data_IF_599631092837
#
_entry.id   IF_599631092837
#
_cell.length_a   1.000
_cell.length_b   1.000
_cell.length_c   1.000
_cell.angle_alpha   90.00
_cell.angle_beta   90.00
_cell.angle_gamma   90.00
#
_symmetry.space_group_name_H-M   'P 1'
#
loop_
_entity.id
_entity.type
_entity.pdbx_description
1 polymer ?
#
# COMPACT_ATOMS: atom_id res chain seq x y z
N UNK A 1 -5.07 3.46 20.59
CA UNK A 1 -6.11 4.35 20.22
C UNK A 1 -5.20 5.49 19.88
N UNK A 2 -5.62 6.02 19.26
CA UNK A 2 -5.05 7.75 19.41
C UNK A 2 -6.04 8.94 19.60
N UNK A 3 -7.24 8.85 19.91
CA UNK A 3 -8.15 9.48 20.24
C UNK A 3 -8.67 10.56 18.70
N UNK A 4 -7.75 10.65 17.82
CA UNK A 4 -7.49 11.73 16.75
C UNK A 4 -8.76 11.44 15.94
N UNK A 5 -9.50 12.48 15.88
CA UNK A 5 -10.85 12.61 14.82
C UNK A 5 -10.40 12.81 13.51
N UNK A 6 -11.51 12.77 12.58
CA UNK A 6 -10.91 12.80 11.07
C UNK A 6 -12.65 12.41 10.40
N UNK A 7 -12.97 13.45 9.69
CA UNK A 7 -14.16 13.14 8.71
C UNK A 7 -13.39 12.39 7.40
N UNK A 8 -14.08 11.37 7.09
CA UNK A 8 -13.86 10.52 5.97
C UNK A 8 -14.85 11.22 4.63
N UNK A 9 -14.18 11.82 3.80
CA UNK A 9 -14.37 12.11 2.38
C UNK A 9 -14.42 11.16 1.65
N UNK A 10 -15.34 10.30 0.94
CA UNK A 10 -14.78 9.56 -0.22
C UNK A 10 -14.93 10.25 -1.68
N UNK A 11 -13.76 9.30 -2.04
CA UNK A 11 -13.66 9.93 -3.71
C UNK A 11 -14.15 8.36 -4.64
N UNK A 12 -14.29 8.78 -5.72
CA UNK A 12 -14.64 7.56 -6.54
C UNK A 12 -13.12 7.27 -7.13
N UNK A 13 -12.29 7.68 -6.86
CA UNK A 13 -10.61 7.56 -7.28
C UNK A 13 -10.08 8.41 -6.89
N UNK A 14 -8.42 8.27 -7.24
CA UNK A 14 -7.57 8.79 -6.84
C UNK A 14 -7.41 10.17 -7.28
N UNK A 15 -7.61 10.73 -9.00
CA UNK A 15 -7.34 11.84 -9.61
C UNK A 15 -8.51 12.93 -8.83
N UNK A 16 -9.96 12.88 -8.30
CA UNK A 16 -10.57 14.14 -7.81
C UNK A 16 -9.80 14.38 -6.44
N UNK A 17 -9.51 12.83 -5.68
CA UNK A 17 -8.65 12.91 -4.27
C UNK A 17 -7.42 14.00 -4.83
N UNK A 18 -6.72 13.90 -5.16
CA UNK A 18 -5.94 14.52 -5.86
C UNK A 18 -5.86 15.57 -5.79
N UNK A 19 -6.91 16.34 -6.90
CA UNK A 19 -7.38 17.33 -7.07
C UNK A 19 -7.75 18.58 -6.19
N UNK A 20 -8.51 17.66 -5.22
CA UNK A 20 -8.89 18.43 -3.56
C UNK A 20 -7.96 18.88 -2.73
N UNK A 21 -6.83 17.74 -2.63
CA UNK A 21 -5.92 18.06 -1.75
C UNK A 21 -5.31 19.29 -1.98
N UNK A 22 -4.19 19.01 -3.35
CA UNK A 22 -3.42 20.03 -4.40
C UNK A 22 -4.30 21.56 -4.03
N UNK A 23 -5.80 21.63 -4.01
CA UNK A 23 -6.37 22.81 -3.73
C UNK A 23 -6.62 23.25 -2.90
N UNK A 24 -5.98 22.45 -1.82
CA UNK A 24 -6.71 22.87 -0.12
C UNK A 24 -7.87 22.45 0.33
N UNK A 25 -9.07 22.16 -0.35
CA UNK A 25 -10.06 21.59 0.07
C UNK A 25 -10.28 20.68 1.05
N UNK A 26 -9.07 19.90 0.71
CA UNK A 26 -8.95 18.21 2.22
C UNK A 26 -7.60 18.68 2.62
N UNK A 27 -7.36 18.53 4.17
CA UNK A 27 -6.29 19.12 4.83
C UNK A 27 -5.49 17.82 4.68
N UNK A 28 -5.77 16.19 4.78
CA UNK A 28 -4.91 15.09 4.75
C UNK A 28 -5.80 14.18 3.68
N UNK A 29 -4.86 13.11 3.48
CA UNK A 29 -5.38 12.02 2.98
C UNK A 29 -4.28 10.76 3.30
N UNK A 30 -5.00 9.79 3.36
CA UNK A 30 -4.55 8.25 3.41
C UNK A 30 -4.01 8.00 1.79
N UNK A 31 -2.53 7.89 1.51
CA UNK A 31 -2.48 7.22 -0.36
C UNK A 31 -1.13 6.59 -0.02
N UNK A 32 -1.36 5.84 -1.10
CA UNK A 32 0.22 5.13 -1.58
C UNK A 32 1.14 6.13 -2.37
N UNK A 33 2.28 5.85 -1.87
CA UNK A 33 3.53 6.23 -2.24
C UNK A 33 3.51 6.33 -3.87
N UNK A 34 3.62 5.57 -4.82
CA UNK A 34 3.23 5.85 -6.02
C UNK A 34 2.75 6.99 -6.70
N UNK A 35 1.09 7.03 -6.15
CA UNK A 35 0.21 7.96 -6.71
C UNK A 35 0.58 9.17 -6.22
N UNK A 36 1.27 9.47 -4.94
CA UNK A 36 1.53 10.68 -4.62
C UNK A 36 3.06 11.18 -4.78
N UNK A 37 4.15 10.55 -5.34
CA UNK A 37 5.83 10.78 -5.93
C UNK A 37 5.42 11.94 -6.59
N UNK A 38 4.99 12.07 -7.84
CA UNK A 38 5.02 13.47 -8.39
C UNK A 38 5.02 14.58 -7.76
N UNK A 39 3.33 14.83 -6.60
CA UNK A 39 3.35 15.41 -5.92
C UNK A 39 3.82 15.84 -4.42
N UNK A 40 4.69 15.35 -4.28
CA UNK A 40 5.92 15.16 -3.60
C UNK A 40 7.28 15.56 -3.78
N UNK A 41 7.54 15.20 -4.87
CA UNK A 41 8.89 15.51 -5.62
C UNK A 41 8.56 17.11 -6.04
N UNK A 42 7.54 17.51 -6.68
CA UNK A 42 6.86 19.38 -7.11
C UNK A 42 6.51 19.82 -6.02
N UNK A 43 7.27 19.64 -4.55
CA UNK A 43 6.54 19.96 -3.17
C UNK A 43 5.31 20.61 -3.21
N UNK A 44 4.23 20.19 -3.96
CA UNK A 44 2.72 20.77 -3.81
C UNK A 44 1.91 19.65 -2.90
N UNK A 45 2.73 18.85 -2.24
CA UNK A 45 2.13 18.42 -0.82
C UNK A 45 3.17 17.63 -0.58
N UNK A 46 3.03 17.16 0.67
CA UNK A 46 4.42 16.56 1.89
C UNK A 46 3.54 15.68 3.17
N UNK A 47 4.63 14.31 2.77
CA UNK A 47 4.38 13.46 3.34
C UNK A 47 4.59 13.83 4.95
N UNK A 48 3.38 13.51 6.00
CA UNK A 48 3.31 13.64 7.10
C UNK A 48 4.05 12.93 8.02
N UNK A 49 3.88 10.99 7.56
CA UNK A 49 3.68 9.74 8.28
C UNK A 49 3.63 8.55 7.34
N UNK A 50 4.79 7.73 7.49
CA UNK A 50 4.67 6.45 7.07
C UNK A 50 3.54 5.23 7.72
N UNK A 51 2.65 4.76 6.67
CA UNK A 51 2.16 3.64 7.25
C UNK A 51 2.81 2.08 7.37
N UNK A 52 3.85 1.95 6.98
CA UNK A 52 4.69 1.01 6.95
C UNK A 52 5.31 0.66 8.35
N UNK A 53 5.72 -0.34 8.87
CA UNK A 53 6.28 -0.21 10.50
C UNK A 53 7.50 0.36 10.61
N UNK A 54 8.31 0.82 9.61
CA UNK A 54 9.51 1.27 9.59
C UNK A 54 9.70 2.50 8.47
N UNK A 55 10.08 3.27 8.59
CA UNK A 55 10.51 4.28 7.27
C UNK A 55 10.88 3.95 6.23
N UNK A 56 10.61 4.64 5.02
CA UNK A 56 10.92 3.82 3.42
C UNK A 56 11.95 4.63 3.00
N UNK A 57 13.07 3.83 2.10
CA UNK A 57 13.99 4.36 1.50
C UNK A 57 13.99 5.36 0.91
N UNK A 58 12.53 5.76 0.12
CA UNK A 58 11.60 6.28 -0.65
C UNK A 58 12.02 8.49 -0.32
N UNK A 59 11.21 8.09 0.95
CA UNK A 59 11.14 8.86 1.95
C UNK A 59 12.15 8.75 3.44
N UNK A 60 13.16 8.81 3.51
CA UNK A 60 13.83 8.44 4.57
C UNK A 60 13.64 9.93 5.73
N UNK A 61 13.37 10.88 5.60
CA UNK A 61 12.94 11.65 6.42
C UNK A 61 11.56 11.79 7.20
N UNK A 62 10.43 11.38 6.91
CA UNK A 62 9.35 10.94 6.97
C UNK A 62 9.22 10.01 7.79
N UNK A 63 8.75 10.00 9.48
CA UNK A 63 8.77 9.05 10.41
C UNK A 63 7.70 7.77 10.09
N UNK A 64 7.74 6.85 10.56
CA UNK A 64 6.96 5.72 10.36
C UNK A 64 6.11 6.16 11.91
N UNK A 65 4.93 5.75 11.42
CA UNK A 65 3.80 6.11 12.52
C UNK A 65 4.06 5.23 13.72
N UNK A 66 4.61 3.97 13.38
CA UNK A 66 4.79 3.00 14.23
C UNK A 66 5.66 3.40 15.49
N UNK A 67 6.67 4.56 15.39
CA UNK A 67 7.75 5.13 16.31
C UNK A 67 6.71 6.10 17.01
N UNK A 68 5.61 6.32 17.17
CA UNK A 68 4.75 7.25 18.20
C UNK A 68 3.06 5.76 18.23
N UNK A 69 3.19 5.52 17.56
CA UNK A 69 2.09 4.21 17.73
C UNK A 69 2.53 2.82 17.53
N UNK A 70 3.09 1.83 18.36
CA UNK A 70 3.42 0.53 18.55
C UNK A 70 2.21 -0.17 17.58
N UNK A 71 2.70 -1.05 17.18
CA UNK A 71 2.11 -2.05 16.34
C UNK A 71 1.13 -1.91 14.79
N UNK A 72 1.05 0.05 14.94
CA UNK A 72 0.81 0.78 13.54
C UNK A 72 1.31 -0.43 12.39
N UNK A 73 0.38 -0.14 11.64
CA UNK A 73 0.83 -1.19 9.89
C UNK A 73 -0.46 -1.18 9.07
N UNK A 74 0.09 0.13 7.88
CA UNK A 74 -1.27 0.13 6.89
C UNK A 74 -0.17 -0.26 5.68
N UNK A 75 0.71 -0.95 5.82
CA UNK A 75 1.55 -1.37 4.21
C UNK A 75 0.57 -1.65 3.27
N UNK A 76 0.72 -1.42 2.32
CA UNK A 76 -0.70 -1.74 1.23
C UNK A 76 0.84 -2.26 0.12
N UNK A 77 0.14 -3.68 -0.25
CA UNK A 77 0.95 -4.98 -1.56
C UNK A 77 0.29 -5.11 -2.55
N UNK A 78 0.96 -5.58 -3.74
CA UNK A 78 -0.16 -6.18 -5.24
C UNK A 78 0.56 -7.56 -5.22
N UNK A 79 -0.55 -8.08 -5.62
CA UNK A 79 -0.28 -9.24 -6.08
C UNK A 79 -1.17 -9.79 -7.46
N UNK A 80 -0.28 -10.75 -8.04
CA UNK A 80 -1.03 -11.45 -9.41
C UNK A 80 -2.28 -13.10 -8.60
N UNK A 81 -3.17 -12.85 -9.04
CA UNK A 81 -4.20 -14.09 -9.03
C UNK A 81 -4.84 -14.29 -9.91
N UNK A 82 -5.14 -15.53 -10.18
CA UNK A 82 -5.75 -16.59 -11.15
C UNK A 82 -7.09 -16.75 -10.81
N UNK A 83 -7.63 -17.02 -11.74
CA UNK A 83 -9.26 -17.80 -11.34
C UNK A 83 -8.98 -19.13 -10.69
N UNK A 84 -10.25 -19.43 -9.63
CA UNK A 84 -10.23 -20.92 -9.14
C UNK A 84 -10.27 -21.94 -10.01
N UNK A 85 -9.51 -22.92 -9.69
CA UNK A 85 -9.29 -24.28 -10.32
C UNK A 85 -8.31 -24.14 -11.95
N UNK A 86 -7.83 -22.65 -12.21
CA UNK A 86 -6.43 -22.91 -12.87
C UNK A 86 -5.41 -24.04 -12.48
N UNK A 87 -4.91 -24.15 -13.70
CA UNK A 87 -3.85 -25.47 -12.98
C UNK A 87 -2.53 -25.35 -12.98
N UNK A 88 -2.37 -25.82 -11.59
CA UNK A 88 -0.99 -25.90 -11.08
C UNK A 88 0.39 -25.54 -12.15
N UNK A 89 0.67 -26.30 -12.67
CA UNK A 89 1.56 -25.93 -14.18
C UNK A 89 1.45 -24.49 -14.58
N UNK A 90 0.42 -24.08 -14.90
CA UNK A 90 0.28 -23.01 -15.60
C UNK A 90 0.54 -21.70 -14.47
N UNK A 91 0.17 -21.86 -12.99
CA UNK A 91 0.14 -20.81 -11.71
C UNK A 91 1.96 -20.80 -11.74
N UNK A 92 2.93 -22.12 -12.11
CA UNK A 92 3.87 -22.11 -11.33
C UNK A 92 4.82 -21.43 -12.53
N UNK A 93 4.35 -21.85 -13.82
CA UNK A 93 4.62 -20.94 -14.82
C UNK A 93 5.28 -19.15 -15.12
N UNK A 94 3.76 -18.90 -14.32
CA UNK A 94 3.85 -17.54 -14.37
C UNK A 94 4.40 -16.94 -13.26
N UNK A 95 4.34 -17.62 -11.88
CA UNK A 95 5.46 -17.62 -10.41
C UNK A 95 6.70 -16.91 -11.22
N UNK A 96 7.21 -18.10 -11.65
CA UNK A 96 8.64 -18.27 -12.08
C UNK A 96 8.75 -16.93 -13.00
N UNK A 97 8.14 -16.45 -13.85
CA UNK A 97 8.16 -15.69 -14.65
C UNK A 97 8.35 -14.26 -13.40
N UNK A 98 7.24 -14.03 -12.84
CA UNK A 98 6.90 -12.71 -11.85
C UNK A 98 8.39 -12.89 -10.88
N UNK A 99 9.06 -14.07 -10.41
CA UNK A 99 10.16 -14.04 -9.89
C UNK A 99 11.21 -13.81 -10.36
N UNK A 100 11.51 -13.70 -12.02
CA UNK A 100 12.45 -13.24 -12.95
C UNK A 100 12.34 -11.57 -13.49
N UNK A 101 11.24 -11.50 -13.31
CA UNK A 101 10.70 -9.78 -13.52
C UNK A 101 11.31 -9.41 -12.28
N UNK A 102 10.98 -9.68 -11.14
CA UNK A 102 10.91 -8.88 -9.90
C UNK A 102 12.55 -8.71 -9.48
N UNK A 103 13.25 -9.73 -9.55
CA UNK A 103 14.87 -10.13 -9.80
C UNK A 103 15.24 -9.58 -11.31
N UNK A 104 15.09 -8.84 -11.53
CA UNK A 104 15.65 -7.63 -12.78
C UNK A 104 15.98 -6.47 -12.17
N UNK A 105 17.31 -6.21 -12.40
CA UNK A 105 17.60 -4.61 -12.10
C UNK A 105 17.10 -3.45 -11.98
N UNK A 106 16.34 -3.68 -13.53
CA UNK A 106 15.49 -2.49 -14.41
C UNK A 106 14.50 -2.21 -13.90
N UNK A 107 13.57 -3.24 -14.11
CA UNK A 107 12.05 -3.33 -13.12
C UNK A 107 12.21 -3.05 -11.81
N UNK A 108 12.80 -4.15 -10.83
CA UNK A 108 13.43 -3.46 -9.57
C UNK A 108 13.28 -2.13 -9.00
N UNK A 109 14.68 -1.43 -9.69
CA UNK A 109 14.88 -0.11 -9.68
C UNK A 109 13.61 0.78 -10.19
N UNK A 110 12.74 0.48 -11.19
CA UNK A 110 11.58 1.40 -11.36
C UNK A 110 10.59 1.35 -10.15
N UNK A 111 10.62 0.06 -9.80
CA UNK A 111 9.68 -0.68 -8.59
C UNK A 111 9.66 0.76 -7.54
N UNK A 112 11.05 0.27 -7.22
CA UNK A 112 11.91 1.60 -6.39
C UNK A 112 11.51 3.10 -6.47
N UNK A 113 11.55 3.62 -7.76
CA UNK A 113 11.31 4.76 -8.13
C UNK A 113 10.38 5.58 -7.97
N UNK A 114 9.23 4.45 -7.63
CA UNK A 114 7.73 5.07 -7.34
C UNK A 114 7.72 4.48 -5.77
N UNK A 115 8.72 4.20 -5.53
CA UNK A 115 8.21 3.58 -3.46
C UNK A 115 7.43 2.91 -3.68
N UNK A 116 7.62 1.50 -4.55
CA UNK A 116 7.10 0.05 -4.52
C UNK A 116 8.51 -0.71 -3.77
N UNK A 117 8.81 -1.85 -2.91
CA UNK A 117 9.22 -2.62 -2.69
C UNK A 117 9.29 -3.84 -3.13
N UNK A 118 10.23 -4.47 -4.26
CA UNK A 118 9.93 -5.55 -5.28
C UNK A 118 9.88 -6.81 -4.37
N UNK A 119 8.95 -7.55 -4.28
CA UNK A 119 8.92 -8.95 -3.46
C UNK A 119 8.55 -9.49 -4.42
N UNK A 120 8.65 -11.20 -4.21
CA UNK A 120 8.67 -12.38 -5.04
C UNK A 120 8.02 -13.52 -4.10
N UNK A 121 7.31 -14.10 -4.28
CA UNK A 121 7.13 -15.27 -2.87
C UNK A 121 6.57 -16.52 -4.20
N UNK A 122 6.29 -17.70 -3.06
CA UNK A 122 5.56 -18.58 -3.78
C UNK A 122 3.76 -18.75 -3.54
N UNK A 123 3.26 -19.06 -4.57
CA UNK A 123 1.45 -19.13 -4.11
C UNK A 123 1.22 -19.43 -2.97
N UNK A 124 2.12 -20.46 -2.59
CA UNK A 124 1.74 -21.03 -0.94
C UNK A 124 1.68 -19.66 -0.18
N UNK A 125 2.70 -18.71 -0.22
CA UNK A 125 3.07 -17.46 0.95
C UNK A 125 2.30 -16.96 0.58
N UNK A 126 1.81 -16.96 -0.99
CA UNK A 126 1.14 -15.06 -1.23
C UNK A 126 -0.23 -15.61 -0.62
N UNK A 127 -0.73 -17.04 -1.05
CA UNK A 127 -2.19 -17.26 -0.07
C UNK A 127 -2.46 -17.14 1.49
N UNK A 128 -1.28 -17.58 1.97
CA UNK A 128 -1.10 -17.37 3.55
C UNK A 128 -1.29 -16.30 3.91
N UNK A 129 -0.61 -15.33 3.38
CA UNK A 129 -0.57 -13.61 3.34
C UNK A 129 -1.95 -13.44 3.22
N UNK A 130 -2.70 -13.53 2.50
CA UNK A 130 -4.37 -12.92 1.84
C UNK A 130 -4.76 -13.70 3.20
N UNK A 131 -4.73 -14.95 3.26
CA UNK A 131 -5.60 -15.37 4.80
C UNK A 131 -4.99 -14.37 5.95
N UNK A 132 -4.16 -14.11 6.10
CA UNK A 132 -3.77 -13.23 7.62
C UNK A 132 -3.55 -12.10 7.12
N UNK A 133 -3.93 -11.29 5.77
CA UNK A 133 -4.29 -9.62 6.09
C UNK A 133 -6.07 -9.86 6.00
N UNK A 134 -6.54 -10.97 5.38
CA UNK A 134 -8.08 -11.40 5.49
C UNK A 134 -8.54 -10.90 7.07
N UNK A 135 -7.73 -11.77 7.78
CA UNK A 135 -8.27 -11.82 9.51
C UNK A 135 -7.78 -10.75 9.88
N UNK A 136 -6.97 -9.96 9.85
CA UNK A 136 -6.33 -8.68 10.16
C UNK A 136 -7.66 -7.55 9.90
N UNK A 137 -7.66 -7.27 8.52
CA UNK A 137 -8.58 -6.48 8.41
C UNK A 137 -10.28 -6.40 8.39
N UNK A 138 -10.52 -7.60 8.93
CA UNK A 138 -11.41 -8.15 9.25
C UNK A 138 -11.81 -7.74 10.90
N UNK A 139 -11.06 -7.64 11.50
CA UNK A 139 -10.83 -7.45 12.86
C UNK A 139 -11.06 -5.99 13.12
N UNK A 140 -10.28 -5.19 12.14
CA UNK A 140 -9.72 -3.93 12.52
C UNK A 140 -11.65 -3.06 11.46
N UNK A 141 -12.22 -3.59 10.65
CA UNK A 141 -13.49 -3.12 10.02
C UNK A 141 -14.70 -3.30 11.64
N UNK A 142 -14.13 -4.42 12.27
CA UNK A 142 -15.78 -4.79 13.48
C UNK A 142 -15.63 -3.46 14.37
N UNK A 143 -13.82 -3.82 14.69
CA UNK A 143 -13.29 -2.94 16.04
C UNK A 143 -13.55 -1.51 15.88
N UNK A 144 -13.36 -0.81 14.64
CA UNK A 144 -13.36 0.48 14.01
C UNK A 144 -15.26 0.63 13.79
N UNK A 145 -15.96 -0.18 13.90
CA UNK A 145 -17.65 0.15 13.39
C UNK A 145 -17.42 0.14 11.64
N UNK A 146 -16.42 -0.02 11.17
CA UNK A 146 -16.89 0.64 9.52
C UNK A 146 -17.67 -0.67 8.89
N UNK A 147 -18.87 0.08 8.27
CA UNK A 147 -20.03 -0.42 7.39
C UNK A 147 -19.71 -0.22 5.89
N UNK A 148 -20.00 -1.27 5.08
CA UNK A 148 -20.31 -0.66 3.58
C UNK A 148 -21.71 0.20 3.74
N UNK A 149 -21.08 1.18 2.62
CA UNK A 149 -22.66 2.09 2.23
C UNK A 149 -23.26 1.59 1.02
#
# INVERSE_FOLDING_TARGET
>A
MTGAKFTHVPYKGGGAATVDLVAGRMQAIFGSIPQWQPHLAAGRVRAIGIGHPTRVRSLPDVPAVAETLPGFNNTTWYGLLAPAGTPAPVVNKVNAEMKRAVANAEFSKHLESIGMEPAGSTPKELGDMIRTELARWTKVIRDAGIQAK
#
